data_IF_267306728568
#
_entry.id   IF_267306728568
#
_cell.length_a   1.000
_cell.length_b   1.000
_cell.length_c   1.000
_cell.angle_alpha   90.00
_cell.angle_beta   90.00
_cell.angle_gamma   90.00
#
_symmetry.space_group_name_H-M   'P 1'
#
loop_
_entity.id
_entity.type
_entity.pdbx_description
1 polymer ?
#
# COMPACT_ATOMS: atom_id res chain seq x y z
N UNK A 1 -9.53 11.00 -20.94
CA UNK A 1 -9.29 9.59 -20.92
C UNK A 1 -9.01 9.49 -19.55
N UNK A 2 -7.25 9.74 -19.77
CA UNK A 2 -6.88 9.23 -18.24
C UNK A 2 -6.07 10.88 -17.10
N UNK A 3 -7.16 11.47 -17.19
CA UNK A 3 -6.99 12.59 -16.68
C UNK A 3 -7.09 12.11 -14.96
N UNK A 4 -8.02 10.93 -14.59
CA UNK A 4 -8.54 10.89 -13.53
C UNK A 4 -7.40 10.15 -12.84
N UNK A 5 -6.73 9.49 -13.69
CA UNK A 5 -5.56 8.59 -13.04
C UNK A 5 -4.41 9.15 -12.78
N UNK A 6 -4.17 10.35 -13.73
CA UNK A 6 -2.83 11.63 -13.68
C UNK A 6 -2.95 12.33 -12.30
N UNK A 7 -4.32 12.23 -11.53
CA UNK A 7 -4.82 13.12 -10.79
C UNK A 7 -4.37 12.26 -9.60
N UNK A 8 -4.75 10.76 -9.44
CA UNK A 8 -4.87 9.98 -8.74
C UNK A 8 -2.87 9.29 -8.16
N UNK A 9 -2.92 9.34 -9.48
CA UNK A 9 -1.07 9.03 -9.36
C UNK A 9 -0.29 10.40 -8.70
N UNK A 10 -0.55 11.70 -8.97
CA UNK A 10 -0.04 12.91 -8.31
C UNK A 10 -0.04 12.73 -6.14
N UNK A 11 -1.29 12.24 -5.86
CA UNK A 11 -2.39 11.71 -4.79
C UNK A 11 -1.14 10.75 -4.05
N UNK A 12 -1.31 9.57 -4.71
CA UNK A 12 -0.22 8.48 -4.37
C UNK A 12 1.22 8.85 -4.21
N UNK A 13 1.89 9.84 -5.03
CA UNK A 13 3.04 10.38 -5.28
C UNK A 13 3.22 11.04 -3.39
N UNK A 14 2.09 12.17 -3.37
CA UNK A 14 2.53 13.37 -2.16
C UNK A 14 2.40 12.05 -0.83
N UNK A 15 1.25 10.68 -1.41
CA UNK A 15 0.80 10.36 -0.12
C UNK A 15 2.18 9.25 0.51
N UNK A 16 2.91 8.61 -0.51
CA UNK A 16 3.90 8.12 -0.60
C UNK A 16 5.02 8.49 0.24
N UNK A 17 5.31 9.90 -0.22
CA UNK A 17 6.37 11.31 0.27
C UNK A 17 6.11 10.80 2.04
N UNK A 18 4.54 11.17 2.14
CA UNK A 18 4.40 11.31 3.37
C UNK A 18 4.66 10.37 4.65
N UNK A 19 4.24 8.97 3.80
CA UNK A 19 4.64 7.66 4.36
C UNK A 19 5.78 7.37 5.22
N UNK A 20 6.90 7.61 3.85
CA UNK A 20 8.17 7.78 4.42
C UNK A 20 9.04 8.69 5.36
N UNK A 21 8.01 9.77 5.97
CA UNK A 21 8.10 10.87 6.57
C UNK A 21 7.82 10.47 8.16
N UNK A 22 6.66 9.71 8.01
CA UNK A 22 6.39 9.28 8.86
C UNK A 22 7.09 7.50 9.59
N UNK A 23 7.23 7.22 8.23
CA UNK A 23 8.19 5.93 8.85
C UNK A 23 9.91 6.13 9.57
N UNK A 24 10.30 7.28 8.78
CA UNK A 24 11.41 7.78 9.51
C UNK A 24 11.10 8.48 11.08
N UNK A 25 10.24 9.38 11.33
CA UNK A 25 10.02 9.64 12.60
C UNK A 25 9.53 8.17 13.64
N UNK A 26 9.00 7.01 13.17
CA UNK A 26 8.92 6.44 13.88
C UNK A 26 10.01 4.91 14.10
N UNK A 27 11.05 5.17 12.78
CA UNK A 27 12.61 4.50 13.29
C UNK A 27 13.32 5.27 13.83
N UNK A 28 13.24 6.90 14.44
CA UNK A 28 13.61 7.41 15.61
C UNK A 28 13.08 7.19 17.32
N UNK A 29 11.53 6.61 16.83
CA UNK A 29 11.19 6.57 18.50
C UNK A 29 11.45 5.18 18.63
N UNK A 30 11.65 4.15 18.13
CA UNK A 30 12.18 2.71 17.69
C UNK A 30 13.34 2.51 18.18
N UNK A 31 14.36 3.77 17.80
CA UNK A 31 15.71 3.63 18.25
C UNK A 31 15.51 4.65 19.66
N UNK A 32 15.16 5.20 20.20
CA UNK A 32 14.70 6.04 21.30
C UNK A 32 14.43 5.07 22.66
N UNK A 33 13.33 4.39 21.80
CA UNK A 33 12.88 3.47 23.05
C UNK A 33 13.91 1.95 23.54
N UNK A 34 14.77 1.59 22.31
CA UNK A 34 15.80 0.29 22.29
C UNK A 34 16.58 1.25 23.40
N UNK A 35 17.27 1.97 23.06
CA UNK A 35 18.39 3.01 23.86
C UNK A 35 18.39 3.26 25.45
N UNK A 36 16.89 3.60 25.79
CA UNK A 36 16.63 3.89 27.40
C UNK A 36 16.55 2.42 27.82
N UNK A 37 15.98 1.42 27.23
CA UNK A 37 14.85 0.00 27.78
C UNK A 37 15.77 -0.80 28.00
N UNK A 38 17.44 -1.11 27.18
CA UNK A 38 17.84 -2.25 27.28
C UNK A 38 18.96 -2.18 28.57
N UNK A 39 19.14 -1.20 29.74
CA UNK A 39 19.80 -1.21 30.51
C UNK A 39 18.30 -1.98 31.94
N UNK A 40 17.31 -2.57 31.69
CA UNK A 40 16.19 -3.67 32.19
C UNK A 40 15.69 -4.09 31.51
N UNK A 41 16.26 -5.32 31.15
CA UNK A 41 16.53 -6.35 30.77
C UNK A 41 14.91 -7.52 31.21
N UNK A 42 14.19 -6.76 31.94
CA UNK A 42 12.79 -7.28 32.61
C UNK A 42 11.41 -6.79 31.93
N UNK A 43 11.47 -5.76 30.69
CA UNK A 43 10.48 -5.20 30.16
C UNK A 43 10.24 -5.28 29.08
N UNK A 44 9.64 -6.38 28.42
CA UNK A 44 9.44 -6.98 27.29
C UNK A 44 8.14 -6.30 26.77
N UNK A 45 7.09 -6.24 27.44
CA UNK A 45 5.64 -5.67 27.64
C UNK A 45 6.06 -4.44 27.01
N UNK A 46 6.93 -3.64 27.65
CA UNK A 46 6.99 -2.09 26.48
C UNK A 46 7.03 -2.55 25.38
N UNK A 47 7.48 -3.26 25.13
CA UNK A 47 7.87 -3.37 23.20
C UNK A 47 6.51 -3.95 22.50
N UNK A 48 5.58 -4.63 23.03
CA UNK A 48 4.56 -4.96 22.31
C UNK A 48 3.73 -3.84 21.05
N UNK A 49 3.88 -2.63 21.91
CA UNK A 49 2.86 -1.52 21.07
C UNK A 49 4.29 -1.18 19.63
N UNK A 50 4.92 -1.76 19.77
CA UNK A 50 6.43 -1.31 18.11
C UNK A 50 5.71 -2.19 17.29
N UNK A 51 5.59 -3.25 18.20
CA UNK A 51 5.95 -4.91 17.23
C UNK A 51 4.47 -5.12 16.87
N UNK A 52 3.51 -4.62 17.76
CA UNK A 52 1.83 -4.55 16.78
C UNK A 52 1.72 -3.21 16.07
N UNK A 53 2.49 -2.23 16.07
CA UNK A 53 2.46 -1.42 14.64
C UNK A 53 2.86 -1.52 13.47
N UNK A 54 4.54 -2.21 13.89
CA UNK A 54 5.18 -2.92 12.34
C UNK A 54 4.04 -3.88 11.52
N UNK A 55 4.03 -5.24 12.33
CA UNK A 55 2.40 -5.72 12.20
C UNK A 55 1.11 -5.01 11.34
N UNK A 56 0.63 -4.24 12.10
CA UNK A 56 -0.41 -3.41 11.42
C UNK A 56 -0.26 -2.31 10.00
N UNK A 57 1.23 -2.05 9.89
CA UNK A 57 1.52 -1.52 8.67
C UNK A 57 1.40 -2.31 7.62
N UNK A 58 1.68 -3.71 7.50
CA UNK A 58 1.36 -4.64 7.13
C UNK A 58 0.18 -5.31 6.57
N UNK A 59 -0.31 -4.95 7.74
CA UNK A 59 -2.30 -5.25 7.38
C UNK A 59 -2.90 -4.47 6.71
N UNK A 60 -2.57 -3.66 6.56
CA UNK A 60 -2.94 -2.19 5.36
C UNK A 60 -3.13 -2.39 4.56
N UNK A 61 -2.00 -3.17 3.50
CA UNK A 61 -2.07 -3.96 2.64
C UNK A 61 -2.47 -4.77 1.88
N UNK A 62 -3.43 -5.62 2.81
CA UNK A 62 -4.30 -6.60 2.54
C UNK A 62 -5.32 -5.80 2.06
N UNK A 63 -6.20 -6.36 1.10
CA UNK A 63 -7.51 -6.00 0.40
C UNK A 63 -8.08 -7.26 1.01
N UNK A 64 -9.27 -6.98 1.58
CA UNK A 64 -10.47 -8.61 2.38
C UNK A 64 -10.94 -9.12 1.09
N UNK A 65 -10.98 -8.30 0.07
CA UNK A 65 -12.11 -8.90 -1.39
C UNK A 65 -10.54 -9.04 -2.08
N UNK A 66 -9.60 -9.24 -2.23
CA UNK A 66 -8.89 -9.72 -2.88
C UNK A 66 -8.25 -9.04 -4.47
N UNK A 67 -7.48 -9.76 -5.10
CA UNK A 67 -7.35 -8.67 -6.62
C UNK A 67 -8.58 -9.18 -7.43
N UNK A 68 -8.80 -8.20 -8.23
CA UNK A 68 -9.92 -8.51 -9.32
C UNK A 68 -9.72 -9.99 -10.11
N UNK A 69 -10.79 -10.85 -10.24
CA UNK A 69 -10.30 -12.07 -10.47
C UNK A 69 -10.19 -13.07 -9.78
N UNK A 70 -8.57 -12.86 -8.51
CA UNK A 70 -8.04 -14.03 -7.59
C UNK A 70 -8.58 -13.56 -6.02
N UNK A 71 -9.28 -13.92 -5.36
CA UNK A 71 -9.84 -13.18 -4.60
C UNK A 71 -8.54 -13.93 -3.71
N UNK A 72 -8.18 -15.20 -3.70
CA UNK A 72 -6.87 -15.50 -2.45
C UNK A 72 -5.74 -14.72 -2.45
N UNK A 73 -5.68 -14.25 -3.68
CA UNK A 73 -4.45 -12.86 -3.64
C UNK A 73 -4.82 -11.87 -3.08
N UNK A 74 -4.45 -11.29 -1.71
CA UNK A 74 -4.79 -10.20 -0.90
C UNK A 74 -4.17 -8.84 -0.92
N UNK A 75 -2.53 -9.29 -1.17
CA UNK A 75 -1.82 -8.24 -1.18
C UNK A 75 -1.45 -7.23 -2.24
N UNK A 76 -1.57 -5.74 -1.84
CA UNK A 76 -2.03 -5.09 -2.91
C UNK A 76 -0.78 -5.08 -3.69
N UNK A 77 0.46 -4.39 -3.04
CA UNK A 77 1.83 -4.50 -3.67
C UNK A 77 2.79 -5.77 -4.21
N UNK A 78 2.39 -6.67 -3.66
CA UNK A 78 2.87 -8.03 -4.09
C UNK A 78 1.78 -9.07 -3.94
N UNK A 79 1.41 -8.76 -5.40
CA UNK A 79 0.51 -10.22 -6.28
C UNK A 79 0.80 -10.27 -7.26
N UNK A 80 0.51 -11.62 -7.55
CA UNK A 80 0.80 -12.45 -9.03
C UNK A 80 0.27 -11.58 -10.00
N UNK A 81 0.36 -11.46 -11.60
CA UNK A 81 -0.67 -11.12 -12.43
C UNK A 81 -1.38 -12.43 -12.59
N UNK A 82 -2.79 -11.84 -12.84
CA UNK A 82 -3.71 -13.14 -13.43
C UNK A 82 -3.36 -13.65 -14.81
N UNK A 83 -2.92 -13.19 -15.80
CA UNK A 83 -2.23 -13.64 -16.89
C UNK A 83 -1.17 -14.58 -17.29
N UNK A 84 -0.05 -13.69 -16.28
CA UNK A 84 1.18 -14.56 -15.95
C UNK A 84 1.56 -14.79 -14.47
N UNK A 85 1.49 -15.92 -13.61
CA UNK A 85 1.74 -16.12 -12.50
C UNK A 85 3.52 -15.97 -12.32
N UNK A 86 4.27 -15.92 -13.51
CA UNK A 86 5.40 -16.30 -13.14
C UNK A 86 6.13 -14.56 -13.50
N UNK A 87 5.13 -13.93 -13.55
CA UNK A 87 5.97 -12.59 -13.77
C UNK A 87 5.42 -11.43 -12.50
N UNK A 88 6.37 -11.63 -11.50
CA UNK A 88 6.33 -10.55 -10.26
C UNK A 88 6.47 -8.56 -10.65
N UNK A 89 6.05 -7.95 -11.05
CA UNK A 89 5.72 -6.62 -10.70
C UNK A 89 4.90 -6.07 -9.47
N UNK A 90 5.57 -5.20 -8.66
CA UNK A 90 4.89 -4.60 -7.62
C UNK A 90 3.82 -3.30 -8.27
N UNK A 91 2.63 -3.58 -7.37
CA UNK A 91 1.52 -3.38 -7.67
C UNK A 91 0.93 -3.72 -9.11
N UNK A 92 0.99 -4.88 -9.33
CA UNK A 92 0.50 -5.99 -10.28
C UNK A 92 -1.09 -5.36 -11.17
N UNK A 93 -1.85 -5.23 -9.91
CA UNK A 93 -3.05 -4.88 -10.42
C UNK A 93 -3.32 -3.61 -11.29
N UNK A 94 -2.46 -2.28 -10.83
CA UNK A 94 -2.50 -1.42 -11.91
C UNK A 94 -1.88 -2.01 -13.26
N UNK A 95 -0.89 -2.87 -13.00
CA UNK A 95 -0.28 -3.04 -14.17
C UNK A 95 -1.39 -3.26 -15.21
N UNK A 96 -2.12 -4.69 -15.06
CA UNK A 96 -2.60 -5.20 -15.49
C UNK A 96 -3.98 -4.58 -16.04
N UNK A 97 -4.45 -3.51 -15.33
CA UNK A 97 -5.59 -2.22 -15.89
C UNK A 97 -4.98 -1.19 -16.97
N UNK A 98 -3.15 -1.23 -16.92
CA UNK A 98 -2.84 -0.02 -17.70
C UNK A 98 -2.45 -1.37 -19.11
N UNK A 99 -2.40 -2.40 -18.98
CA UNK A 99 -2.44 -3.56 -20.31
C UNK A 99 -3.93 -3.28 -20.43
N UNK A 100 -5.02 -3.40 -20.49
CA UNK A 100 -6.04 -3.50 -20.49
C UNK A 100 -6.73 -2.31 -20.87
N UNK A 101 -5.69 -0.82 -20.92
CA UNK A 101 -6.11 0.30 -21.85
C UNK A 101 -5.75 0.04 -22.34
N UNK A 102 -4.46 -0.41 -22.48
CA UNK A 102 -3.12 -0.03 -24.21
C UNK A 102 -4.30 -1.45 -25.24
N UNK A 103 -4.99 -2.11 -24.77
CA UNK A 103 -5.45 -3.24 -25.47
C UNK A 103 -6.67 -2.99 -25.80
N UNK A 104 -7.47 -2.11 -25.20
CA UNK A 104 -8.77 -1.34 -25.71
C UNK A 104 -9.19 -1.01 -26.87
N UNK A 105 -9.97 -1.43 -27.96
CA UNK A 105 -10.27 -1.31 -28.91
C UNK A 105 -11.43 -0.18 -29.57
N UNK A 106 -12.22 0.25 -28.65
CA UNK A 106 -12.90 1.10 -28.28
C UNK A 106 -13.09 2.63 -27.39
N UNK A 107 -13.40 3.61 -27.91
CA UNK A 107 -13.56 4.97 -26.89
C UNK A 107 -13.78 4.33 -25.99
N UNK A 108 -15.04 3.86 -25.75
CA UNK A 108 -15.84 3.20 -24.56
C UNK A 108 -14.48 1.93 -23.63
N UNK A 109 -14.37 1.09 -24.06
CA UNK A 109 -13.32 0.45 -23.90
C UNK A 109 -12.64 1.15 -22.89
N UNK A 110 -12.05 2.23 -23.25
CA UNK A 110 -10.78 3.02 -22.49
C UNK A 110 -11.39 3.95 -21.78
N UNK A 111 -12.16 4.39 -22.38
CA UNK A 111 -13.39 5.16 -20.36
C UNK A 111 -13.14 4.22 -19.28
N UNK A 112 -13.99 3.17 -19.33
CA UNK A 112 -14.24 2.11 -18.49
C UNK A 112 -12.48 2.11 -17.92
N UNK A 113 -11.60 0.86 -18.85
CA UNK A 113 -9.96 0.70 -18.10
C UNK A 113 -9.68 1.89 -17.61
N UNK A 114 -9.67 3.01 -18.15
CA UNK A 114 -9.14 4.43 -17.39
C UNK A 114 -9.60 4.49 -15.80
N UNK A 115 -10.86 4.63 -16.08
CA UNK A 115 -11.48 4.47 -14.96
C UNK A 115 -10.79 3.48 -13.65
N UNK A 116 -10.70 2.28 -14.23
CA UNK A 116 -10.27 1.04 -13.50
C UNK A 116 -8.66 1.35 -12.98
N UNK A 117 -7.77 2.08 -13.55
CA UNK A 117 -6.73 2.26 -13.40
C UNK A 117 -6.61 3.40 -12.12
N UNK A 118 -7.76 4.72 -12.21
CA UNK A 118 -7.70 5.48 -11.75
C UNK A 118 -8.42 4.91 -10.14
N UNK A 119 -8.58 3.86 -10.27
CA UNK A 119 -9.55 2.89 -8.79
C UNK A 119 -8.70 2.06 -8.13
N UNK A 120 -7.74 1.64 -9.14
CA UNK A 120 -6.65 0.94 -8.53
C UNK A 120 -5.48 1.51 -7.55
N UNK A 121 -5.30 2.63 -8.22
CA UNK A 121 -4.04 3.82 -7.50
C UNK A 121 -5.06 4.07 -6.21
N UNK A 122 -6.28 4.50 -6.39
CA UNK A 122 -6.63 4.72 -5.24
C UNK A 122 -6.87 4.02 -3.82
N UNK A 123 -6.79 2.62 -4.39
CA UNK A 123 -6.71 1.69 -3.28
C UNK A 123 -5.71 1.47 -2.56
N UNK A 124 -4.71 1.61 -3.43
CA UNK A 124 -3.23 1.39 -3.27
C UNK A 124 -2.76 2.93 -2.16
N UNK A 125 -3.55 4.37 -2.29
CA UNK A 125 -3.25 5.43 -2.22
C UNK A 125 -3.92 5.12 -0.26
N UNK A 126 -5.45 4.89 -0.23
CA UNK A 126 -5.99 4.84 0.37
C UNK A 126 -5.37 3.69 1.91
N UNK A 127 -4.73 2.61 1.38
CA UNK A 127 -3.97 1.43 2.34
C UNK A 127 -2.45 2.23 2.79
N UNK A 128 -1.91 3.04 1.69
CA UNK A 128 -0.43 3.92 2.51
C UNK A 128 -1.40 4.79 3.82
N UNK A 129 -2.42 5.16 3.52
CA UNK A 129 -3.18 6.39 4.56
C UNK A 129 -2.78 5.90 5.95
N UNK A 130 -3.86 4.33 5.64
CA UNK A 130 -3.92 3.46 6.46
C UNK A 130 -2.46 3.11 7.62
N UNK A 131 -1.45 2.61 6.56
CA UNK A 131 0.14 2.79 7.11
C UNK A 131 0.40 3.78 7.75
N UNK A 132 0.58 5.09 7.21
CA UNK A 132 0.46 6.02 7.87
C UNK A 132 -0.42 6.51 9.16
N UNK A 133 -1.69 5.97 9.48
CA UNK A 133 -2.25 6.32 10.69
C UNK A 133 -2.08 4.98 11.94
N UNK A 134 -1.20 4.07 11.47
CA UNK A 134 -0.82 2.96 12.51
C UNK A 134 0.38 3.41 12.98
N UNK A 135 1.38 4.38 11.79
CA UNK A 135 2.73 4.63 12.15
C UNK A 135 2.62 6.00 13.68
N UNK A 136 1.60 6.44 12.48
CA UNK A 136 1.25 8.13 13.55
C UNK A 136 0.51 8.38 14.80
N UNK A 137 -0.31 6.80 14.80
CA UNK A 137 -1.27 6.72 16.11
C UNK A 137 -0.27 7.35 17.46
N UNK A 138 -0.75 8.50 18.13
CA UNK A 138 -0.03 8.42 19.46
C UNK A 138 -0.63 8.44 20.15
N UNK A 139 0.15 7.45 21.16
CA UNK A 139 0.21 7.00 22.92
C UNK A 139 -0.07 8.08 23.59
#
# INVERSE_FOLDING_TARGET
>A
MLHDAKHQLNYLYNVSVEFLEYAKKFDNIIRYALTNYVTKLYDLKNFSWINDRLMGVERCFINPRGIPGEASQRHLLFSVSSKNKYHFITMTTIHDAIDAFKRAKTDAERVLTGRQIAFQISVIQHSIECAISTLSNRI
#
